data_IF_727420944489
#
_entry.id   IF_727420944489
#
_cell.length_a   1.000
_cell.length_b   1.000
_cell.length_c   1.000
_cell.angle_alpha   90.00
_cell.angle_beta   90.00
_cell.angle_gamma   90.00
#
_symmetry.space_group_name_H-M   'P 1'
#
loop_
_entity.id
_entity.type
_entity.pdbx_description
1 polymer ?
#
# COMPACT_ATOMS: atom_id res chain seq x y z
N UNK A 1 -11.19 28.43 1.06
CA UNK A 1 -12.28 28.26 -0.11
C UNK A 1 -13.66 27.41 1.18
N UNK A 2 -14.78 27.81 1.02
CA UNK A 2 -15.76 27.35 2.26
C UNK A 2 -16.28 25.92 1.42
N UNK A 3 -16.09 25.19 2.07
CA UNK A 3 -17.07 23.18 1.52
C UNK A 3 -17.98 23.45 1.36
N UNK A 4 -18.62 23.55 0.04
CA UNK A 4 -20.44 23.43 0.21
C UNK A 4 -20.62 22.54 0.38
N UNK A 5 -20.99 21.92 1.82
CA UNK A 5 -21.70 20.36 2.10
C UNK A 5 -22.83 20.52 3.14
N UNK A 6 -23.96 21.31 2.03
CA UNK A 6 -25.16 21.26 2.74
C UNK A 6 -25.57 20.05 3.82
N UNK A 7 -25.68 20.55 5.00
CA UNK A 7 -26.12 18.98 5.81
C UNK A 7 -25.30 18.11 6.18
N UNK A 8 -23.63 18.39 6.06
CA UNK A 8 -22.95 17.50 5.85
C UNK A 8 -23.21 16.08 5.01
N UNK A 9 -23.97 16.20 4.24
CA UNK A 9 -24.28 14.86 3.24
C UNK A 9 -23.77 14.23 2.22
N UNK A 10 -22.87 15.54 1.33
CA UNK A 10 -22.15 14.72 0.97
C UNK A 10 -20.31 14.00 1.10
N UNK A 11 -20.50 13.08 0.77
CA UNK A 11 -18.69 12.61 1.11
C UNK A 11 -17.40 13.45 1.49
N UNK A 12 -16.94 13.82 2.91
CA UNK A 12 -15.56 14.28 2.48
C UNK A 12 -14.53 13.17 3.19
N UNK A 13 -13.51 13.76 2.91
CA UNK A 13 -12.24 12.27 3.39
C UNK A 13 -11.45 13.55 4.12
N UNK A 14 -10.58 13.22 5.14
CA UNK A 14 -9.57 13.40 5.54
C UNK A 14 -8.63 12.51 6.12
N UNK A 15 -7.54 12.67 5.35
CA UNK A 15 -6.35 11.81 5.76
C UNK A 15 -6.25 12.40 7.26
N UNK A 16 -5.84 11.35 8.62
CA UNK A 16 -5.49 11.34 9.91
C UNK A 16 -3.79 10.41 9.94
N UNK A 17 -3.44 9.93 9.77
CA UNK A 17 -2.31 9.22 9.49
C UNK A 17 -1.41 9.51 10.20
N UNK A 18 -1.04 10.97 9.77
CA UNK A 18 0.10 11.63 10.82
C UNK A 18 -0.46 11.91 12.42
N UNK A 19 -1.39 12.40 12.58
CA UNK A 19 -1.96 12.32 13.84
C UNK A 19 -2.06 11.35 14.18
N UNK A 20 -2.56 10.31 13.80
CA UNK A 20 -3.30 8.53 14.27
C UNK A 20 -1.78 8.29 14.89
N UNK A 21 -0.16 8.17 14.05
CA UNK A 21 1.38 8.13 14.65
C UNK A 21 1.66 8.35 15.31
N UNK A 22 1.48 10.33 15.54
CA UNK A 22 1.61 11.04 16.82
C UNK A 22 0.68 10.39 18.01
N UNK A 23 -0.25 10.12 18.17
CA UNK A 23 -1.03 9.89 19.20
C UNK A 23 -0.74 8.37 19.72
N UNK A 24 -0.24 7.90 18.26
CA UNK A 24 0.04 5.87 19.20
C UNK A 24 1.54 6.15 19.83
N UNK A 25 2.57 6.81 19.21
CA UNK A 25 3.70 7.30 20.10
C UNK A 25 3.27 8.03 21.29
N UNK A 26 2.89 8.71 21.63
CA UNK A 26 2.50 9.24 22.84
C UNK A 26 1.73 8.56 23.68
N UNK A 27 0.96 7.94 23.65
CA UNK A 27 -0.23 6.83 24.06
C UNK A 27 0.39 5.38 24.31
N UNK A 28 1.16 5.05 24.00
CA UNK A 28 1.72 3.18 23.83
C UNK A 28 2.91 3.78 24.82
N UNK A 29 3.78 4.97 24.50
CA UNK A 29 5.08 5.29 25.26
C UNK A 29 4.97 5.35 26.74
N UNK A 30 3.27 5.47 27.48
CA UNK A 30 3.13 5.26 28.87
C UNK A 30 2.90 3.92 28.98
N UNK A 31 2.54 2.61 28.20
CA UNK A 31 2.07 1.45 28.74
C UNK A 31 3.63 0.57 29.24
N UNK A 32 3.48 0.48 30.68
CA UNK A 32 4.75 -0.09 31.14
C UNK A 32 3.78 -1.09 31.90
N UNK A 33 5.04 -2.19 32.72
CA UNK A 33 4.08 -3.51 33.37
C UNK A 33 5.03 -4.23 33.76
N UNK A 34 5.12 -3.88 35.60
CA UNK A 34 6.28 -4.62 36.14
C UNK A 34 5.58 -5.77 37.24
N UNK A 35 6.40 -7.10 36.99
CA UNK A 35 5.72 -8.25 37.42
C UNK A 35 7.34 -8.94 38.16
N UNK A 36 7.52 -9.17 39.60
CA UNK A 36 8.05 -10.10 40.31
C UNK A 36 9.44 -9.82 39.98
N UNK A 37 9.78 -8.45 39.91
CA UNK A 37 10.99 -7.81 39.48
C UNK A 37 11.48 -7.92 37.88
N UNK A 38 10.53 -8.56 37.48
CA UNK A 38 10.25 -8.43 35.73
C UNK A 38 9.67 -7.05 35.16
N UNK A 39 10.48 -6.21 34.27
CA UNK A 39 9.95 -5.08 33.82
C UNK A 39 9.56 -5.20 32.34
N UNK A 40 8.86 -4.87 31.72
CA UNK A 40 8.86 -4.42 30.32
C UNK A 40 7.62 -3.10 29.83
N UNK A 41 7.99 -2.88 28.83
CA UNK A 41 7.68 -1.36 28.45
C UNK A 41 7.87 -0.83 26.88
N UNK A 42 6.79 -0.18 26.20
CA UNK A 42 6.69 -0.06 25.01
C UNK A 42 8.06 1.35 24.66
N UNK A 43 8.94 1.28 24.05
CA UNK A 43 10.15 1.93 23.50
C UNK A 43 9.40 2.78 22.89
N UNK A 44 9.46 2.59 21.42
CA UNK A 44 8.78 3.42 20.40
C UNK A 44 7.60 2.58 19.22
N UNK A 45 6.90 3.40 18.76
CA UNK A 45 6.43 2.86 17.23
C UNK A 45 7.66 2.69 16.21
N UNK A 46 7.64 1.64 15.67
CA UNK A 46 8.60 1.26 14.46
C UNK A 46 8.65 1.90 13.42
N UNK A 47 7.27 1.15 12.68
CA UNK A 47 6.31 1.38 11.66
C UNK A 47 4.73 1.31 11.69
N UNK A 48 4.01 1.99 11.20
CA UNK A 48 3.03 2.31 11.10
C UNK A 48 2.48 2.22 9.62
N UNK A 49 2.18 1.61 9.25
CA UNK A 49 1.73 0.90 7.36
C UNK A 49 0.39 0.67 7.16
N UNK A 50 -0.28 1.91 6.71
CA UNK A 50 -1.73 1.66 6.54
C UNK A 50 -2.48 2.72 6.16
N UNK A 51 -3.79 3.13 6.16
CA UNK A 51 -4.55 4.13 5.78
C UNK A 51 -5.42 4.07 7.14
N UNK A 52 -5.05 5.78 7.72
CA UNK A 52 -6.01 5.87 8.96
C UNK A 52 -6.79 7.48 7.94
N UNK A 53 -8.31 7.47 7.95
CA UNK A 53 -9.45 8.37 7.55
C UNK A 53 -10.51 8.80 8.60
N UNK A 54 -10.73 9.55 8.48
CA UNK A 54 -11.48 10.42 9.32
C UNK A 54 -12.51 10.82 8.08
N UNK A 55 -13.76 10.22 7.86
CA UNK A 55 -14.95 10.46 6.92
C UNK A 55 -16.27 10.98 7.35
N UNK A 56 -17.11 11.79 6.65
CA UNK A 56 -18.04 12.55 7.15
C UNK A 56 -18.72 11.85 6.07
N UNK A 57 -20.17 11.26 6.49
CA UNK A 57 -21.41 10.46 5.30
C UNK A 57 -23.02 10.85 5.84
N UNK A 58 -23.91 11.47 5.38
CA UNK A 58 -25.00 11.56 5.81
C UNK A 58 -25.32 11.73 7.11
N UNK A 59 -24.61 13.18 7.61
CA UNK A 59 -24.61 13.72 8.70
C UNK A 59 -23.71 13.16 10.20
N UNK A 60 -22.77 11.69 9.28
CA UNK A 60 -22.19 11.30 10.21
C UNK A 60 -20.68 11.53 10.37
N UNK A 61 -20.07 11.45 11.11
CA UNK A 61 -18.54 11.15 10.86
C UNK A 61 -18.06 10.13 11.42
N UNK A 62 -17.18 9.18 10.88
CA UNK A 62 -16.74 7.58 10.48
C UNK A 62 -15.64 8.15 10.31
N UNK A 63 -14.73 6.20 11.22
CA UNK A 63 -13.49 6.52 10.82
C UNK A 63 -13.17 5.56 9.77
N UNK A 64 -11.97 5.52 9.25
CA UNK A 64 -11.66 4.09 8.30
C UNK A 64 -10.76 3.85 8.15
N UNK A 65 -9.54 2.96 9.03
CA UNK A 65 -8.48 2.85 9.15
C UNK A 65 -7.95 1.01 9.25
N UNK A 66 -6.74 0.98 8.83
CA UNK A 66 -6.42 -0.38 8.65
C UNK A 66 -4.83 -0.24 8.44
N UNK A 67 -4.01 -0.25 9.87
CA UNK A 67 -2.93 -0.46 9.77
C UNK A 67 -2.39 -1.32 10.69
N UNK A 68 -1.20 -1.75 9.98
CA UNK A 68 -0.07 -2.71 10.36
C UNK A 68 0.91 -1.89 11.38
N UNK A 69 0.92 -2.52 12.67
CA UNK A 69 1.45 -1.65 13.50
C UNK A 69 2.57 -2.72 14.09
N UNK A 70 4.12 -1.97 13.92
CA UNK A 70 5.43 -2.41 14.55
C UNK A 70 6.15 -1.24 15.72
N UNK A 71 5.71 -2.45 16.74
CA UNK A 71 6.43 -1.61 18.10
C UNK A 71 7.58 -2.33 18.69
N UNK A 72 8.13 -1.46 18.97
CA UNK A 72 9.65 -1.77 19.88
C UNK A 72 9.13 -1.58 21.48
N UNK A 73 9.95 -3.22 21.55
CA UNK A 73 9.52 -3.05 23.64
C UNK A 73 11.14 -3.07 24.70
N UNK A 74 11.43 -2.53 25.56
CA UNK A 74 12.24 -2.60 26.18
C UNK A 74 12.17 -3.61 27.73
N UNK A 75 12.52 -4.05 28.14
CA UNK A 75 12.04 -4.64 29.67
C UNK A 75 13.56 -5.15 30.12
N UNK A 76 13.34 -5.41 31.91
CA UNK A 76 14.33 -5.94 32.43
C UNK A 76 14.01 -7.11 33.46
N UNK A 77 14.99 -8.22 33.48
CA UNK A 77 14.85 -9.47 34.10
C UNK A 77 14.98 -9.00 35.36
N UNK A 78 14.79 -9.87 36.36
CA UNK A 78 15.11 -10.13 37.80
C UNK A 78 16.42 -10.08 38.42
N UNK A 79 17.72 -10.48 37.50
CA UNK A 79 19.04 -10.39 37.16
C UNK A 79 19.49 -8.86 36.92
N UNK A 80 18.55 -8.28 36.20
CA UNK A 80 19.32 -6.90 36.10
C UNK A 80 19.66 -6.99 34.18
N UNK A 81 19.35 -7.97 33.86
CA UNK A 81 19.32 -8.51 32.22
C UNK A 81 18.36 -7.27 31.20
N UNK A 82 19.38 -6.70 30.43
CA UNK A 82 18.29 -5.62 29.19
C UNK A 82 17.93 -6.89 28.32
N UNK A 83 16.91 -6.52 27.95
CA UNK A 83 16.16 -7.27 27.04
C UNK A 83 15.03 -6.73 26.07
N UNK A 84 15.55 -6.39 25.18
CA UNK A 84 14.86 -6.09 23.66
C UNK A 84 13.98 -6.71 22.89
N UNK A 85 13.03 -6.70 22.23
CA UNK A 85 11.84 -6.84 21.07
C UNK A 85 11.06 -6.23 20.72
N UNK A 86 10.54 -6.85 19.38
CA UNK A 86 9.36 -6.56 18.95
C UNK A 86 8.15 -6.76 19.10
N UNK A 87 7.09 -6.01 18.92
CA UNK A 87 5.55 -6.59 18.81
C UNK A 87 5.11 -5.79 17.14
N UNK A 88 4.95 -7.44 16.71
CA UNK A 88 3.99 -6.69 15.03
C UNK A 88 2.72 -6.98 15.50
N UNK A 89 1.63 -6.00 15.18
CA UNK A 89 0.25 -6.29 14.97
C UNK A 89 -0.19 -6.21 13.26
N UNK A 90 0.07 -7.21 12.83
CA UNK A 90 -0.49 -7.44 11.27
C UNK A 90 -1.61 -6.27 11.07
N UNK A 91 -2.86 -6.14 11.85
CA UNK A 91 -4.32 -5.23 11.46
C UNK A 91 -4.57 -4.79 12.95
N UNK A 92 -4.75 -3.61 12.70
CA UNK A 92 -5.07 -2.22 13.51
C UNK A 92 -6.82 -1.86 12.63
N UNK A 93 -7.82 -2.74 12.40
CA UNK A 93 -8.51 -1.76 11.88
C UNK A 93 -10.04 -1.44 12.53
N UNK A 94 -10.58 -0.36 11.90
CA UNK A 94 -11.87 0.07 12.41
C UNK A 94 -12.93 -0.24 13.40
N UNK A 95 -12.96 -1.80 12.98
CA UNK A 95 -13.82 -3.02 12.58
C UNK A 95 -13.32 -4.79 13.85
N UNK A 96 -12.37 -3.89 14.04
CA UNK A 96 -11.43 -5.11 14.50
C UNK A 96 -11.80 -5.48 16.19
N UNK A 97 -12.82 -6.22 16.94
CA UNK A 97 -12.80 -6.28 18.39
C UNK A 97 -11.92 -6.05 19.42
N UNK A 98 -11.91 -6.21 21.15
CA UNK A 98 -10.60 -6.44 21.94
C UNK A 98 -10.04 -7.36 21.36
N UNK A 99 -10.74 -8.68 21.39
CA UNK A 99 -10.43 -9.97 20.97
C UNK A 99 -9.86 -10.54 19.97
N UNK A 100 -10.11 -9.60 18.76
CA UNK A 100 -9.06 -10.63 17.37
C UNK A 100 -7.96 -9.70 17.48
N UNK A 101 -7.58 -8.58 17.98
CA UNK A 101 -5.85 -8.10 17.88
C UNK A 101 -4.66 -9.62 17.59
N UNK A 102 -4.38 -9.51 16.62
CA UNK A 102 -3.13 -10.93 17.02
C UNK A 102 -2.22 -9.68 17.00
N UNK A 103 -1.33 -10.59 18.06
CA UNK A 103 0.00 -10.07 18.52
C UNK A 103 1.22 -10.96 18.46
N UNK A 104 2.07 -10.59 16.76
CA UNK A 104 3.48 -11.26 17.19
C UNK A 104 4.91 -10.87 18.09
N UNK A 105 5.24 -11.31 18.74
CA UNK A 105 6.19 -11.15 19.29
C UNK A 105 7.28 -11.76 19.57
N UNK A 106 8.63 -10.89 19.27
CA UNK A 106 9.67 -11.07 19.22
C UNK A 106 10.72 -10.41 20.05
N UNK A 107 12.08 -11.65 20.41
CA UNK A 107 13.10 -10.70 21.45
C UNK A 107 14.26 -11.03 20.29
N UNK A 108 14.76 -9.97 20.58
CA UNK A 108 16.40 -9.63 20.06
C UNK A 108 17.34 -10.87 20.51
N UNK A 109 18.08 -11.39 19.41
CA UNK A 109 18.94 -12.90 20.71
C UNK A 109 18.63 -13.44 21.18
N UNK A 110 17.22 -14.22 21.27
CA UNK A 110 16.58 -15.08 21.85
C UNK A 110 17.22 -16.14 22.53
N UNK A 111 16.89 -16.24 24.30
CA UNK A 111 17.54 -16.73 25.15
C UNK A 111 16.89 -17.34 26.03
N UNK A 112 17.43 -18.45 26.99
CA UNK A 112 15.84 -18.68 27.82
C UNK A 112 15.99 -17.51 29.02
N UNK A 113 17.27 -16.84 29.47
CA UNK A 113 17.27 -15.94 30.31
C UNK A 113 15.91 -14.56 30.21
N UNK A 114 15.94 -14.60 28.75
CA UNK A 114 15.05 -13.38 28.53
C UNK A 114 13.70 -13.61 28.36
N UNK A 115 13.11 -15.38 28.44
CA UNK A 115 11.49 -15.84 28.37
C UNK A 115 10.84 -14.78 29.00
N UNK A 116 11.07 -14.85 30.67
CA UNK A 116 10.41 -13.98 31.37
C UNK A 116 9.61 -12.78 31.21
N UNK A 117 10.41 -11.72 30.42
CA UNK A 117 10.08 -10.62 29.97
C UNK A 117 9.04 -11.38 28.77
N UNK A 118 9.22 -12.18 27.77
CA UNK A 118 8.22 -11.98 27.10
C UNK A 118 6.90 -12.55 27.19
N UNK A 119 7.04 -13.64 28.58
CA UNK A 119 5.72 -13.96 29.34
C UNK A 119 4.84 -12.62 29.62
N UNK A 120 5.79 -12.07 30.36
CA UNK A 120 5.10 -10.61 30.49
C UNK A 120 4.67 -9.73 30.17
N UNK A 121 5.35 -9.87 28.36
CA UNK A 121 4.58 -8.93 27.57
C UNK A 121 3.58 -9.51 27.07
N UNK A 122 3.29 -11.01 27.24
CA UNK A 122 2.11 -11.81 26.70
C UNK A 122 0.90 -11.41 27.34
N UNK A 123 1.53 -11.49 28.71
CA UNK A 123 0.40 -11.75 29.65
C UNK A 123 -0.67 -10.73 30.31
N UNK A 124 0.37 -9.58 30.65
CA UNK A 124 0.07 -8.49 31.23
C UNK A 124 -0.03 -6.70 30.33
N UNK A 125 1.37 -7.05 29.26
CA UNK A 125 1.26 -6.17 28.26
C UNK A 125 0.27 -5.79 27.57
N UNK A 126 -0.05 -6.64 26.28
CA UNK A 126 -1.05 -7.30 25.67
C UNK A 126 -2.25 -6.43 26.00
N UNK A 127 -2.67 -7.01 26.76
CA UNK A 127 -4.03 -7.16 27.06
C UNK A 127 -4.36 -4.99 26.69
N UNK A 128 -3.25 -4.87 27.88
CA UNK A 128 -3.45 -2.81 28.17
C UNK A 128 -2.98 -2.48 26.22
N UNK A 129 -2.65 -3.14 25.53
CA UNK A 129 -2.44 -2.44 24.02
C UNK A 129 -4.04 -3.10 23.28
N UNK A 130 -4.61 -3.67 23.58
CA UNK A 130 -5.78 -3.85 23.03
C UNK A 130 -6.51 -3.01 23.66
N UNK A 131 -6.68 -2.34 25.32
CA UNK A 131 -7.35 -1.20 25.64
C UNK A 131 -7.06 0.01 25.06
N UNK A 132 -6.16 0.29 24.56
CA UNK A 132 -5.27 1.51 23.65
C UNK A 132 -5.37 1.47 22.54
N UNK A 133 -5.63 0.48 21.39
CA UNK A 133 -6.11 1.17 20.73
C UNK A 133 -7.73 1.28 20.46
N UNK A 134 -8.66 0.51 21.54
CA UNK A 134 -9.79 0.81 21.03
C UNK A 134 -10.19 2.41 21.53
N UNK A 135 -9.37 3.23 22.08
CA UNK A 135 -9.25 4.23 22.38
C UNK A 135 -9.01 5.48 21.04
N UNK A 136 -8.35 4.69 19.90
CA UNK A 136 -7.94 5.75 18.71
C UNK A 136 -9.13 5.86 18.04
N UNK A 137 -10.21 5.33 17.86
CA UNK A 137 -11.78 5.77 17.01
C UNK A 137 -12.55 6.89 17.74
N UNK A 138 -12.62 6.78 18.98
CA UNK A 138 -13.09 7.69 19.78
C UNK A 138 -12.11 9.13 20.04
N UNK A 139 -10.72 9.22 20.05
CA UNK A 139 -9.98 10.06 20.38
C UNK A 139 -9.79 10.61 18.40
N UNK A 140 -10.00 10.00 17.54
CA UNK A 140 -9.64 10.18 15.89
C UNK A 140 -11.02 11.47 15.68
N UNK A 141 -12.26 10.84 16.37
CA UNK A 141 -13.87 11.62 15.84
C UNK A 141 -13.71 12.80 16.79
N UNK A 142 -13.19 12.65 18.04
CA UNK A 142 -13.03 13.96 18.80
C UNK A 142 -11.98 14.99 18.71
N UNK A 143 -11.37 14.69 17.88
CA UNK A 143 -9.72 15.63 17.08
C UNK A 143 -10.65 16.08 16.01
N UNK A 144 -10.51 14.94 14.57
CA UNK A 144 -10.96 15.79 13.93
C UNK A 144 -12.42 15.65 13.47
N UNK A 145 -13.36 15.27 13.88
CA UNK A 145 -15.09 15.24 13.64
C UNK A 145 -15.63 16.59 13.26
N UNK A 146 -14.50 17.74 14.55
CA UNK A 146 -15.37 18.92 14.11
C UNK A 146 -14.55 19.73 13.10
N UNK A 147 -13.42 19.51 12.41
CA UNK A 147 -13.15 19.52 10.97
C UNK A 147 -13.94 19.56 9.86
N UNK A 148 -14.55 18.81 10.13
CA UNK A 148 -14.93 17.56 9.02
C UNK A 148 -16.60 18.57 8.79
N UNK A 149 -17.01 18.46 9.96
CA UNK A 149 -18.58 18.93 10.28
C UNK A 149 -18.68 20.72 10.05
N UNK A 150 -19.74 20.95 9.24
CA UNK A 150 -19.96 22.15 9.45
C UNK A 150 -21.49 22.22 10.97
N UNK A 151 -21.98 23.36 11.68
CA UNK A 151 -22.53 23.43 12.20
C UNK A 151 -23.99 23.16 12.12
N UNK A 152 -25.23 22.57 12.67
CA UNK A 152 -26.64 22.39 12.59
C UNK A 152 -26.91 24.38 12.38
N UNK A 153 -27.52 24.38 10.91
CA UNK A 153 -28.20 25.39 10.79
C UNK A 153 -27.05 26.71 9.57
N UNK A 154 -26.03 26.09 9.93
CA UNK A 154 -25.22 26.94 8.93
C UNK A 154 -25.42 26.71 7.21
N UNK A 155 -25.75 26.95 6.42
CA UNK A 155 -25.88 26.88 5.24
C UNK A 155 -25.29 28.05 4.89
N UNK A 156 -23.96 27.52 4.38
CA UNK A 156 -23.08 28.55 3.14
C UNK A 156 -23.66 28.66 1.94
N UNK A 157 -25.03 28.72 1.83
CA UNK A 157 -25.33 29.06 0.69
C UNK A 157 -26.62 29.84 1.50
N UNK A 158 -26.43 30.94 2.11
CA UNK A 158 -28.06 31.58 2.85
C UNK A 158 -28.12 32.57 2.24
N UNK A 159 -26.53 33.07 1.24
CA UNK A 159 -26.95 34.34 0.27
C UNK A 159 -26.83 34.02 -0.96
N UNK A 160 -26.89 32.80 -1.92
CA UNK A 160 -27.22 32.55 -2.97
C UNK A 160 -28.11 32.20 -3.55
N UNK A 161 -28.80 33.12 -4.65
CA UNK A 161 -29.91 32.98 -5.29
C UNK A 161 -29.99 31.58 -6.35
N UNK A 162 -31.30 31.16 -5.26
CA UNK A 162 -31.48 29.59 -6.59
C UNK A 162 -31.62 30.13 -8.42
N UNK A 163 -31.20 29.60 -9.01
CA UNK A 163 -31.66 29.50 -10.24
C UNK A 163 -33.19 29.45 -11.13
N UNK A 164 -33.47 30.18 -11.41
CA UNK A 164 -35.08 30.12 -11.76
C UNK A 164 -34.70 29.06 -13.05
N UNK A 165 -35.75 27.71 -12.89
CA UNK A 165 -35.74 26.73 -13.86
C UNK A 165 -36.87 27.69 -15.33
N UNK A 166 -36.15 27.21 -16.61
CA UNK A 166 -36.49 27.68 -18.02
C UNK A 166 -37.25 26.46 -18.57
N UNK A 167 -38.44 26.56 -18.63
CA UNK A 167 -38.97 24.94 -19.42
C UNK A 167 -38.42 25.57 -20.74
N UNK A 168 -38.04 23.74 -21.50
CA UNK A 168 -37.37 23.95 -22.87
C UNK A 168 -38.63 23.83 -23.75
N UNK A 169 -38.24 24.00 -24.98
CA UNK A 169 -39.30 24.11 -26.11
C UNK A 169 -38.35 23.82 -27.41
N UNK A 170 -38.43 22.88 -28.37
CA UNK A 170 -37.73 22.41 -29.37
C UNK A 170 -37.50 23.21 -30.46
N UNK A 171 -36.49 23.41 -31.09
CA UNK A 171 -36.12 23.05 -32.70
C UNK A 171 -34.98 23.32 -32.95
N UNK A 172 -34.18 22.56 -33.98
CA UNK A 172 -33.27 22.41 -34.39
C UNK A 172 -31.82 23.25 -35.01
N UNK A 173 -30.77 23.32 -35.01
CA UNK A 173 -29.58 23.22 -35.93
C UNK A 173 -28.53 24.18 -35.34
N UNK A 174 -26.86 23.60 -35.82
CA UNK A 174 -25.63 24.17 -35.77
C UNK A 174 -25.22 24.59 -34.53
N UNK A 175 -24.06 23.96 -34.64
CA UNK A 175 -22.38 25.19 -34.05
C UNK A 175 -22.64 25.43 -32.54
N UNK A 176 -21.62 24.20 -31.92
CA UNK A 176 -21.14 24.11 -30.56
C UNK A 176 -20.00 25.38 -30.69
N UNK A 177 -20.42 26.18 -29.32
CA UNK A 177 -19.65 27.47 -28.53
C UNK A 177 -20.17 27.46 -27.84
N UNK A 178 -20.15 26.75 -26.23
CA UNK A 178 -20.26 26.56 -25.24
C UNK A 178 -18.66 27.44 -24.62
N UNK A 179 -18.89 29.20 -23.97
CA UNK A 179 -17.86 29.43 -23.55
C UNK A 179 -17.99 28.72 -22.68
N UNK A 180 -16.77 28.17 -21.86
CA UNK A 180 -16.00 28.00 -21.06
C UNK A 180 -15.13 29.19 -20.54
N UNK A 181 -16.23 29.26 -18.87
CA UNK A 181 -15.32 30.68 -18.29
C UNK A 181 -13.81 30.31 -18.00
N UNK A 182 -13.06 31.37 -19.50
CA UNK A 182 -11.95 30.99 -19.48
C UNK A 182 -11.21 32.31 -18.22
N UNK A 183 -10.85 31.36 -16.84
CA UNK A 183 -9.83 32.11 -16.15
C UNK A 183 -8.41 32.09 -16.54
N UNK A 184 -7.97 33.06 -16.95
CA UNK A 184 -6.80 33.41 -17.75
C UNK A 184 -5.24 33.07 -17.14
N UNK A 185 -4.45 32.22 -17.48
CA UNK A 185 -3.29 32.75 -17.24
C UNK A 185 -2.40 32.38 -15.80
N UNK A 186 -2.16 30.98 -15.49
CA UNK A 186 -0.85 30.92 -14.95
C UNK A 186 -1.21 30.79 -13.33
N UNK A 187 -1.79 30.04 -12.81
CA UNK A 187 -1.50 29.94 -11.39
C UNK A 187 0.16 28.83 -11.13
N UNK A 188 1.10 29.43 -11.09
CA UNK A 188 2.40 29.23 -10.48
C UNK A 188 2.01 27.63 -9.01
N UNK A 189 1.74 26.80 -10.23
CA UNK A 189 1.65 25.00 -9.28
C UNK A 189 3.40 25.31 -8.99
N UNK A 190 3.23 25.31 -7.54
CA UNK A 190 4.89 25.40 -6.84
C UNK A 190 5.01 23.50 -7.10
N UNK A 191 6.33 23.27 -8.28
CA UNK A 191 6.47 21.80 -8.14
C UNK A 191 7.48 21.29 -7.36
N UNK A 192 7.63 19.78 -7.56
CA UNK A 192 8.99 19.00 -6.80
C UNK A 192 9.36 18.13 -7.59
N UNK A 193 10.45 17.80 -7.72
CA UNK A 193 11.29 16.21 -8.77
C UNK A 193 11.06 15.46 -7.31
N UNK A 194 10.89 14.47 -7.79
CA UNK A 194 10.36 12.40 -7.17
C UNK A 194 11.83 12.11 -7.73
N UNK A 195 12.64 11.07 -7.09
CA UNK A 195 13.19 10.31 -7.89
C UNK A 195 12.81 8.89 -6.40
N UNK A 196 12.85 8.13 -7.77
CA UNK A 196 12.87 6.33 -6.83
C UNK A 196 13.52 5.27 -7.70
N UNK A 197 13.37 4.06 -6.99
CA UNK A 197 13.99 3.44 -7.63
C UNK A 197 13.80 1.74 -7.32
N UNK A 198 13.76 0.77 -8.41
CA UNK A 198 12.84 -0.35 -7.84
C UNK A 198 14.03 -1.58 -8.80
N UNK A 199 14.05 -2.27 -7.86
CA UNK A 199 14.84 -3.82 -9.16
C UNK A 199 13.68 -4.59 -9.02
N UNK A 200 14.14 -4.95 -10.65
CA UNK A 200 13.48 -6.07 -11.07
C UNK A 200 13.98 -7.15 -11.31
N UNK A 201 13.90 -8.98 -11.61
CA UNK A 201 14.71 -9.81 -11.75
C UNK A 201 14.26 -9.82 -13.05
N UNK A 202 14.97 -9.21 -14.02
CA UNK A 202 14.12 -9.27 -15.88
C UNK A 202 15.77 -8.80 -16.63
N UNK A 203 15.59 -8.67 -17.86
CA UNK A 203 16.20 -8.29 -18.80
C UNK A 203 15.79 -6.48 -18.82
N UNK A 204 16.67 -5.57 -19.11
CA UNK A 204 16.10 -4.12 -19.43
C UNK A 204 15.06 -4.17 -20.53
N UNK A 205 15.53 -4.82 -21.67
CA UNK A 205 14.41 -5.38 -22.94
C UNK A 205 13.56 -5.27 -22.08
N UNK A 206 12.99 -6.42 -20.94
CA UNK A 206 11.82 -7.26 -21.06
C UNK A 206 10.90 -6.02 -20.14
N UNK A 207 11.89 -5.44 -19.12
CA UNK A 207 11.58 -4.75 -18.48
C UNK A 207 10.95 -3.03 -19.30
N UNK A 208 11.66 -2.80 -20.51
CA UNK A 208 11.17 -1.44 -21.57
C UNK A 208 10.03 -2.14 -21.91
N UNK A 209 9.56 -3.40 -22.51
CA UNK A 209 9.13 -3.79 -22.83
C UNK A 209 7.66 -3.49 -22.36
N UNK A 210 7.64 -3.48 -21.29
CA UNK A 210 6.28 -3.12 -20.36
C UNK A 210 5.78 -1.87 -20.38
N UNK A 211 6.47 -1.26 -21.03
CA UNK A 211 5.85 0.39 -21.12
C UNK A 211 5.40 0.82 -22.24
N UNK A 212 5.80 -0.28 -23.19
CA UNK A 212 5.95 0.34 -24.58
C UNK A 212 4.61 -0.75 -25.39
N UNK A 213 4.76 -1.83 -25.14
CA UNK A 213 3.69 -3.23 -25.42
C UNK A 213 2.32 -3.12 -24.77
N UNK A 214 1.32 -2.23 -25.75
CA UNK A 214 0.12 -2.53 -25.40
C UNK A 214 -0.53 -3.69 -24.76
N UNK A 215 0.08 -4.71 -25.14
CA UNK A 215 -0.58 -6.13 -24.44
C UNK A 215 -0.09 -6.28 -22.90
N UNK A 216 0.81 -5.88 -22.55
CA UNK A 216 1.47 -5.69 -21.44
C UNK A 216 1.07 -4.87 -20.59
N UNK A 217 1.18 -3.87 -20.99
CA UNK A 217 0.59 -2.67 -20.19
C UNK A 217 -0.78 -3.59 -20.20
N UNK A 218 -1.97 -3.47 -20.86
CA UNK A 218 -2.86 -4.18 -20.37
C UNK A 218 -3.20 -4.90 -19.30
N UNK A 219 -1.69 -5.59 -19.16
CA UNK A 219 -1.73 -7.16 -18.72
C UNK A 219 -1.73 -6.62 -17.04
N UNK A 220 -0.72 -5.46 -17.04
CA UNK A 220 -0.39 -5.32 -15.19
C UNK A 220 -1.45 -4.03 -15.14
N UNK A 221 -2.32 -3.09 -15.91
CA UNK A 221 -2.83 -2.36 -15.50
C UNK A 221 -4.41 -2.87 -15.26
N UNK A 222 -4.65 -4.13 -15.63
CA UNK A 222 -5.27 -5.03 -15.79
C UNK A 222 -6.68 -4.33 -16.67
N UNK A 223 -6.78 -3.49 -17.50
CA UNK A 223 -7.46 -3.09 -18.50
C UNK A 223 -7.41 -2.61 -19.80
N UNK A 224 -7.26 -2.81 -20.72
CA UNK A 224 -6.69 -2.22 -21.74
C UNK A 224 -6.82 -0.48 -22.20
N UNK A 225 -5.82 0.55 -22.28
CA UNK A 225 -5.08 1.84 -22.59
C UNK A 225 -6.51 2.18 -23.51
N UNK A 226 -7.12 3.16 -22.89
CA UNK A 226 -8.48 3.65 -23.43
C UNK A 226 -7.98 4.34 -24.97
N UNK A 227 -6.85 4.97 -24.86
CA UNK A 227 -5.85 5.60 -25.53
C UNK A 227 -4.45 4.87 -25.78
N UNK A 228 -4.06 4.63 -27.40
CA UNK A 228 -2.79 3.99 -27.06
C UNK A 228 -2.33 4.41 -28.56
N UNK A 229 -1.44 5.52 -28.65
CA UNK A 229 -1.13 6.14 -29.96
C UNK A 229 0.09 5.19 -30.58
N UNK A 230 0.49 3.68 -30.01
CA UNK A 230 1.93 3.32 -30.16
C UNK A 230 3.10 4.02 -29.26
N UNK A 231 4.09 3.40 -29.36
CA UNK A 231 5.55 3.56 -28.43
C UNK A 231 6.42 4.39 -29.62
N UNK A 232 5.75 5.65 -30.01
CA UNK A 232 6.40 6.44 -30.72
C UNK A 232 6.44 7.90 -30.36
N UNK A 233 7.65 8.39 -29.99
CA UNK A 233 7.67 10.01 -29.70
C UNK A 233 6.41 10.95 -30.09
N UNK A 234 5.73 11.77 -29.18
CA UNK A 234 4.55 12.29 -29.65
C UNK A 234 3.19 11.23 -29.72
N UNK A 235 3.69 10.39 -29.31
CA UNK A 235 2.11 9.33 -29.08
C UNK A 235 1.68 9.48 -27.83
N UNK A 236 0.00 9.81 -27.62
CA UNK A 236 -0.78 9.80 -26.31
C UNK A 236 -1.18 8.62 -25.67
N UNK A 237 -1.13 8.18 -25.06
CA UNK A 237 -1.50 7.32 -23.95
C UNK A 237 -2.44 7.61 -23.13
N UNK A 238 -3.67 6.90 -22.29
CA UNK A 238 -4.36 7.06 -21.31
C UNK A 238 -4.40 5.31 -20.75
N UNK A 239 -4.17 5.72 -19.09
CA UNK A 239 -4.21 4.66 -18.40
C UNK A 239 -5.13 4.36 -17.69
N UNK A 240 -5.30 3.07 -16.82
CA UNK A 240 -6.27 2.73 -15.77
C UNK A 240 -7.34 3.73 -15.98
N UNK A 241 -8.67 3.63 -16.61
CA UNK A 241 -9.66 4.23 -17.08
C UNK A 241 -9.30 5.43 -17.54
N UNK A 242 -8.47 6.09 -18.04
CA UNK A 242 -8.43 7.80 -18.16
C UNK A 242 -7.85 8.90 -16.83
N UNK A 243 -7.52 7.65 -15.72
CA UNK A 243 -7.28 8.39 -14.37
C UNK A 243 -5.56 9.17 -14.60
N UNK A 244 -5.07 8.33 -15.68
CA UNK A 244 -3.28 8.59 -16.52
C UNK A 244 -3.54 8.68 -17.42
N UNK A 245 -3.19 10.37 -17.58
CA UNK A 245 -2.58 10.64 -19.03
C UNK A 245 -1.49 11.42 -19.29
N UNK A 246 -1.04 10.80 -20.59
CA UNK A 246 0.36 11.47 -21.21
C UNK A 246 0.66 11.05 -22.61
N UNK A 247 2.14 11.18 -22.90
CA UNK A 247 2.52 11.56 -24.02
C UNK A 247 4.18 11.06 -24.38
N UNK A 248 4.34 10.32 -24.81
CA UNK A 248 5.68 9.82 -25.10
C UNK A 248 6.30 10.73 -25.50
N UNK A 249 7.38 11.67 -24.77
CA UNK A 249 8.09 12.33 -25.51
C UNK A 249 9.59 12.30 -25.52
N UNK A 250 10.41 11.13 -25.41
CA UNK A 250 11.65 10.06 -25.90
C UNK A 250 11.28 8.86 -25.37
N UNK A 251 11.74 7.73 -26.67
CA UNK A 251 12.20 6.53 -26.41
C UNK A 251 13.65 6.36 -26.75
N UNK A 252 14.01 5.40 -26.12
CA UNK A 252 15.37 5.07 -26.47
C UNK A 252 15.73 3.77 -25.89
N UNK A 253 15.39 2.67 -26.64
CA UNK A 253 15.21 1.54 -26.20
C UNK A 253 16.41 0.69 -26.50
N UNK A 254 16.65 -0.32 -25.17
CA UNK A 254 15.93 -0.45 -24.15
C UNK A 254 16.51 0.25 -23.05
N UNK A 255 16.84 0.90 -22.94
CA UNK A 255 17.16 1.92 -21.71
C UNK A 255 16.48 2.91 -21.27
N UNK A 256 16.17 3.53 -21.84
CA UNK A 256 15.49 4.69 -21.60
C UNK A 256 13.38 5.36 -22.20
N UNK A 257 13.02 5.73 -20.96
CA UNK A 257 11.78 6.00 -21.45
C UNK A 257 10.99 7.83 -21.14
N UNK A 258 11.23 8.68 -21.85
CA UNK A 258 11.06 10.03 -21.52
C UNK A 258 9.14 10.18 -21.54
N UNK A 259 8.62 10.43 -20.68
CA UNK A 259 6.89 10.54 -21.12
C UNK A 259 6.59 11.82 -20.28
N UNK A 260 5.22 12.60 -21.01
CA UNK A 260 4.96 13.11 -20.01
C UNK A 260 3.61 12.64 -19.07
N UNK A 261 3.28 12.80 -17.96
CA UNK A 261 2.60 12.21 -16.95
C UNK A 261 1.93 12.75 -16.41
N UNK A 262 0.67 12.71 -15.90
CA UNK A 262 -0.57 13.40 -15.03
C UNK A 262 -1.78 12.74 -14.77
N UNK A 263 -1.96 12.83 -13.27
CA UNK A 263 -3.39 12.38 -13.15
C UNK A 263 -4.17 13.31 -13.20
N UNK A 264 -5.53 12.43 -13.55
CA UNK A 264 -6.91 13.28 -13.51
C UNK A 264 -7.10 14.33 -12.50
N UNK A 265 -6.96 14.12 -11.46
CA UNK A 265 -7.08 15.34 -10.26
C UNK A 265 -6.19 16.49 -10.62
N UNK A 266 -5.19 16.75 -11.32
CA UNK A 266 -4.00 17.17 -11.21
C UNK A 266 -4.79 18.55 -12.10
N UNK A 267 -4.12 19.95 -11.55
CA UNK A 267 -4.34 20.69 -12.41
C UNK A 267 -4.63 20.73 -13.74
N UNK A 268 -5.48 21.44 -14.41
CA UNK A 268 -5.72 21.54 -16.06
C UNK A 268 -4.82 21.73 -16.75
N UNK A 269 -4.22 21.15 -17.72
CA UNK A 269 -2.72 21.13 -18.63
C UNK A 269 -1.69 21.29 -17.76
N UNK A 270 -1.82 20.61 -16.46
CA UNK A 270 -0.19 20.53 -16.03
C UNK A 270 -0.14 18.95 -15.82
N UNK A 271 1.26 18.93 -16.33
CA UNK A 271 1.97 17.65 -16.54
C UNK A 271 3.10 17.78 -15.84
N UNK A 272 3.47 16.25 -15.49
CA UNK A 272 4.76 15.67 -15.21
C UNK A 272 5.73 15.56 -15.97
N UNK A 273 7.24 15.33 -16.07
CA UNK A 273 8.16 14.92 -16.91
C UNK A 273 8.35 13.34 -16.54
N UNK A 274 7.87 12.42 -16.25
CA UNK A 274 8.54 10.85 -16.32
C UNK A 274 9.90 10.40 -16.89
N UNK A 275 10.95 10.55 -15.99
CA UNK A 275 12.07 10.01 -16.82
C UNK A 275 12.33 8.62 -15.92
N UNK A 276 12.43 7.34 -17.07
CA UNK A 276 12.25 6.17 -16.58
C UNK A 276 13.98 5.57 -17.10
N UNK A 277 14.67 5.08 -16.42
CA UNK A 277 15.88 5.07 -17.11
C UNK A 277 16.46 3.18 -16.09
N UNK A 278 16.76 2.32 -16.98
CA UNK A 278 16.69 1.01 -16.71
C UNK A 278 18.19 0.49 -17.31
N UNK A 279 18.55 0.25 -15.62
CA UNK A 279 20.20 0.14 -15.38
C UNK A 279 20.47 -1.51 -15.21
N UNK A 280 20.40 -1.94 -16.35
CA UNK A 280 21.02 -3.84 -16.38
C UNK A 280 22.39 -3.83 -15.67
N UNK A 281 22.12 -4.52 -14.29
CA UNK A 281 23.55 -5.42 -13.75
C UNK A 281 23.28 -6.75 -14.13
N UNK A 282 24.30 -7.15 -15.18
CA UNK A 282 24.51 -8.86 -15.66
C UNK A 282 25.38 -9.82 -14.92
N UNK A 283 25.86 -9.07 -14.23
CA UNK A 283 26.43 -9.96 -13.13
C UNK A 283 25.39 -10.45 -11.99
N UNK A 284 24.36 -10.05 -11.37
CA UNK A 284 23.67 -10.35 -10.91
C UNK A 284 22.12 -10.78 -11.47
N UNK A 285 21.78 -10.79 -12.82
CA UNK A 285 20.51 -10.58 -13.24
C UNK A 285 19.64 -9.81 -12.65
N UNK A 286 19.60 -8.43 -12.24
CA UNK A 286 18.95 -7.59 -12.00
C UNK A 286 18.64 -6.38 -12.54
N UNK A 287 17.87 -5.86 -13.36
CA UNK A 287 17.60 -4.57 -13.90
C UNK A 287 17.13 -3.35 -12.69
N UNK A 288 17.97 -2.67 -12.90
CA UNK A 288 17.38 -1.31 -11.70
C UNK A 288 16.72 -0.33 -12.48
N UNK A 289 15.32 -0.25 -12.33
CA UNK A 289 14.48 0.77 -12.91
C UNK A 289 14.40 2.19 -12.02
N UNK A 290 15.09 3.18 -11.92
CA UNK A 290 15.69 4.74 -12.19
C UNK A 290 14.77 5.43 -12.79
N UNK A 291 13.47 6.30 -11.56
CA UNK A 291 12.70 7.04 -12.10
C UNK A 291 13.09 8.46 -11.28
N UNK A 292 12.93 9.51 -12.27
CA UNK A 292 12.54 10.82 -12.10
C UNK A 292 11.83 11.33 -12.58
N UNK A 293 10.76 12.14 -12.11
CA UNK A 293 9.70 13.07 -11.96
C UNK A 293 10.09 14.41 -12.01
N UNK A 294 9.67 15.01 -12.73
CA UNK A 294 9.74 16.45 -12.88
C UNK A 294 8.71 17.19 -13.14
N UNK A 295 8.33 18.95 -12.47
CA UNK A 295 6.81 18.50 -12.15
C UNK A 295 5.71 18.20 -12.08
N UNK A 296 6.34 17.93 -10.13
CA UNK A 296 4.68 17.15 -9.60
C UNK A 296 4.44 18.18 -8.86
N UNK A 297 2.82 18.33 -8.55
CA UNK A 297 2.51 19.36 -7.75
C UNK A 297 2.90 19.11 -6.41
N UNK A 298 3.14 20.07 -5.66
CA UNK A 298 3.21 19.84 -4.52
C UNK A 298 2.22 19.30 -3.32
N UNK A 299 2.46 18.82 -2.90
CA UNK A 299 1.36 18.01 -1.84
C UNK A 299 0.84 16.79 -2.83
N UNK A 300 0.67 16.47 -3.71
CA UNK A 300 0.89 15.28 -4.78
C UNK A 300 1.56 14.06 -4.65
N UNK A 301 2.75 14.26 -3.83
CA UNK A 301 4.06 13.85 -3.77
C UNK A 301 3.80 12.32 -3.68
N UNK A 302 4.09 12.24 -2.29
CA UNK A 302 3.64 10.85 -1.56
C UNK A 302 2.49 10.12 -2.02
N UNK A 303 1.74 10.09 -2.42
CA UNK A 303 0.58 9.93 -3.11
C UNK A 303 0.58 9.31 -4.83
N UNK A 304 1.46 10.38 -5.39
CA UNK A 304 2.01 10.05 -6.63
C UNK A 304 3.70 8.70 -6.43
N UNK A 305 4.25 8.79 -5.56
CA UNK A 305 4.84 8.01 -5.47
C UNK A 305 4.01 6.58 -5.34
N UNK A 306 3.60 6.48 -3.98
CA UNK A 306 3.18 5.40 -3.32
C UNK A 306 2.12 4.46 -4.85
N UNK A 307 1.02 5.63 -5.49
CA UNK A 307 0.29 5.18 -6.99
C UNK A 307 1.72 4.07 -7.36
N UNK A 308 2.48 4.72 -7.56
CA UNK A 308 3.70 4.44 -8.67
C UNK A 308 4.39 3.12 -8.57
N UNK A 309 4.32 3.43 -6.97
CA UNK A 309 4.84 1.70 -6.39
C UNK A 309 4.10 0.42 -6.52
N UNK A 310 2.78 0.69 -6.24
CA UNK A 310 1.49 -0.13 -6.16
C UNK A 310 0.99 -0.16 -7.71
N UNK A 311 0.70 0.31 -8.34
CA UNK A 311 0.09 0.22 -9.34
C UNK A 311 1.18 -0.01 -10.89
N UNK A 312 2.43 0.18 -10.67
CA UNK A 312 3.40 -0.11 -11.52
C UNK A 312 4.46 -1.07 -11.14
N UNK A 313 5.18 -0.54 -10.52
CA UNK A 313 6.27 -1.29 -9.85
C UNK A 313 5.71 -3.05 -9.29
N UNK A 314 4.70 -2.81 -8.49
CA UNK A 314 4.31 -4.27 -7.42
C UNK A 314 3.31 -4.91 -8.44
N UNK A 315 2.91 -4.19 -9.80
CA UNK A 315 1.65 -4.82 -11.00
C UNK A 315 2.62 -5.61 -11.35
N UNK A 316 3.92 -4.73 -11.99
CA UNK A 316 4.54 -5.33 -13.23
C UNK A 316 5.06 -6.57 -12.84
N UNK A 317 5.70 -6.14 -11.46
CA UNK A 317 6.37 -7.63 -10.09
C UNK A 317 5.47 -8.82 -10.33
N UNK A 318 4.10 -8.78 -9.63
CA UNK A 318 3.46 -9.58 -9.74
C UNK A 318 2.66 -10.46 -10.97
N UNK A 319 2.72 -9.24 -12.09
CA UNK A 319 1.87 -9.55 -13.15
C UNK A 319 3.23 -11.18 -14.23
N UNK A 320 4.59 -10.37 -14.46
CA UNK A 320 5.50 -10.75 -15.14
C UNK A 320 6.38 -11.86 -14.21
N UNK A 321 6.06 -11.76 -13.17
CA UNK A 321 7.17 -12.77 -12.14
C UNK A 321 8.32 -12.03 -11.76
N UNK A 322 8.67 -10.39 -12.07
CA UNK A 322 10.21 -10.31 -11.77
C UNK A 322 10.56 -9.70 -10.09
N UNK A 323 9.76 -10.38 -9.52
CA UNK A 323 10.05 -10.30 -7.90
C UNK A 323 11.64 -10.67 -7.66
N UNK A 324 12.35 -9.80 -6.49
CA UNK A 324 12.65 -9.94 -5.64
C UNK A 324 12.69 -10.96 -4.58
N UNK A 325 13.25 -12.58 -5.18
CA UNK A 325 13.77 -13.45 -3.75
C UNK A 325 14.13 -13.25 -2.63
N UNK A 326 13.80 -12.94 -2.09
CA UNK A 326 14.54 -12.86 -0.63
C UNK A 326 13.98 -13.97 0.54
N UNK A 327 13.00 -14.58 0.22
CA UNK A 327 13.24 -16.06 -0.06
C UNK A 327 13.02 -17.22 -0.34
N UNK A 328 14.49 -17.46 0.16
CA UNK A 328 14.36 -19.21 -0.28
C UNK A 328 13.57 -19.97 0.43
N UNK A 329 12.60 -20.92 -0.48
CA UNK A 329 11.93 -22.15 0.17
C UNK A 329 13.04 -22.99 1.11
N UNK A 330 13.14 -22.78 2.50
CA UNK A 330 13.57 -23.61 3.46
C UNK A 330 13.23 -25.09 3.06
N UNK A 331 13.60 -25.45 1.67
CA UNK A 331 13.94 -27.16 1.98
C UNK A 331 14.40 -27.67 2.84
N UNK A 332 14.02 -28.59 4.15
CA UNK A 332 14.01 -28.94 4.63
C UNK A 332 14.96 -30.63 4.44
N UNK A 333 16.03 -30.16 3.75
CA UNK A 333 16.92 -31.20 3.69
C UNK A 333 16.96 -32.58 4.91
N UNK A 334 15.92 -33.32 5.30
CA UNK A 334 15.79 -34.36 5.67
C UNK A 334 17.79 -34.81 6.36
N UNK A 335 17.98 -35.01 7.30
CA UNK A 335 19.14 -35.28 7.36
C UNK A 335 19.29 -37.15 7.06
N UNK A 336 20.84 -37.14 6.22
CA UNK A 336 21.03 -38.85 6.11
C UNK A 336 21.48 -39.14 7.46
N UNK A 337 20.67 -40.11 8.04
CA UNK A 337 20.87 -41.09 8.95
C UNK A 337 21.65 -42.08 8.49
N UNK A 338 22.79 -42.32 9.29
CA UNK A 338 23.87 -43.22 9.09
C UNK A 338 23.66 -44.37 10.04
N UNK A 339 23.03 -45.85 9.43
CA UNK A 339 22.92 -47.03 9.96
C UNK A 339 24.11 -47.83 8.97
N UNK A 340 25.33 -48.37 9.75
CA UNK A 340 26.08 -49.16 9.51
C UNK A 340 25.69 -50.44 10.54
N UNK A 341 25.48 -51.78 9.64
CA UNK A 341 25.58 -52.78 9.66
C UNK A 341 25.16 -53.30 11.35
N UNK A 342 24.36 -54.21 11.43
CA UNK A 342 23.71 -55.50 12.18
C UNK A 342 23.08 -56.37 11.84
N UNK A 343 23.63 -57.69 11.49
CA UNK A 343 22.98 -59.03 11.23
C UNK A 343 21.87 -59.66 12.01
N UNK A 344 21.14 -60.12 11.23
CA UNK A 344 20.57 -61.76 12.16
C UNK A 344 19.05 -61.78 11.88
N UNK A 345 18.24 -62.79 12.04
CA UNK A 345 17.32 -63.53 12.09
C UNK A 345 16.08 -63.15 11.46
N UNK A 346 15.56 -64.09 10.49
CA UNK A 346 14.13 -65.00 10.41
C UNK A 346 13.52 -64.76 10.89
N UNK A 347 12.45 -64.77 9.85
CA UNK A 347 11.79 -65.29 8.79
C UNK A 347 10.73 -65.27 7.88
N UNK A 348 10.80 -65.46 7.05
CA UNK A 348 9.78 -64.64 5.55
C UNK A 348 9.22 -66.37 5.18
N UNK A 349 7.77 -66.26 5.25
CA UNK A 349 6.70 -67.38 5.05
C UNK A 349 5.86 -66.43 3.66
N UNK A 350 5.97 -66.92 2.69
CA UNK A 350 4.77 -66.92 1.84
C UNK A 350 3.80 -66.32 1.90
N UNK A 351 2.95 -65.31 0.56
CA UNK A 351 2.19 -65.59 -0.22
C UNK A 351 1.85 -64.78 -1.37
N UNK A 352 2.16 -65.19 -2.95
CA UNK A 352 0.78 -65.39 -3.59
C UNK A 352 -0.19 -64.87 -3.46
N UNK A 353 -0.31 -64.67 -4.50
CA UNK A 353 -1.00 -64.21 -6.22
C UNK A 353 -1.87 -63.15 -6.71
N UNK A 354 -1.41 -63.28 -8.26
CA UNK A 354 -2.54 -62.93 -9.29
C UNK A 354 -3.16 -61.56 -8.92
N UNK A 355 -3.03 -60.44 -10.53
CA UNK A 355 -3.11 -60.96 -12.15
C UNK A 355 -3.10 -59.74 -12.66
N UNK A 356 -2.23 -59.74 -13.80
CA UNK A 356 -2.73 -59.34 -15.42
C UNK A 356 -3.60 -59.60 -15.77
N UNK A 357 -4.10 -58.42 -16.67
CA UNK A 357 -4.78 -58.91 -18.02
C UNK A 357 -5.50 -57.27 -18.25
N UNK A 358 -4.97 -56.84 -19.37
CA UNK A 358 -5.24 -56.22 -21.16
C UNK A 358 -6.52 -56.10 -21.52
N UNK A 359 -7.09 -54.86 -21.98
CA UNK A 359 -7.70 -55.25 -23.47
C UNK A 359 -7.87 -54.03 -24.22
N UNK A 360 -7.09 -54.42 -25.74
CA UNK A 360 -6.70 -53.67 -26.36
C UNK A 360 -8.37 -53.36 -27.60
N UNK A 361 -8.12 -52.56 -28.69
CA UNK A 361 -8.56 -52.47 -30.20
C UNK A 361 -9.95 -51.64 -29.95
N UNK A 362 -10.62 -50.63 -31.43
CA UNK A 362 -10.19 -50.03 -32.18
C UNK A 362 -11.60 -49.89 -32.81
N UNK A 363 -11.95 -49.24 -34.43
CA UNK A 363 -10.51 -48.92 -34.80
C UNK A 363 -10.19 -47.91 -35.69
#
# INVERSE_FOLDING_TARGET
MVLHNPNNWHWVNKDASAWARQYLEESLAKVETTDSGVTAKISKVVSMDGDVDVSQRKGKVITIYDVKLVLEYTGTTADEAEVSGTITVPEVAHDTEEDEFVFDIDIYSDSKEKQPVKDLVRSKLVPELRKEFLKLPGALIAEHGKDIQHAPGSNPSSGFSTPKYQAQNTTAKSTTASTSVKGSSGKVVNTMTLTDTAEFRTTAEEAYQTFVDPARIAAFTRAPPKVFQGAIKGAKFELFDGNVTGEYLELSAPKKIVQSWRLKQWPEGHFSKLSIEFDQNDVDHVTLMRVNWDGVPVGEEEATKRNWQEYYVNSIKRTFGYVSTNSAPFLEELPAGDWLTRTNGMESSAACIIRSSDWLYKP
#
